data_IF_357580458308
#
_entry.id   IF_357580458308
#
_cell.length_a   1.000
_cell.length_b   1.000
_cell.length_c   1.000
_cell.angle_alpha   90.00
_cell.angle_beta   90.00
_cell.angle_gamma   90.00
#
_symmetry.space_group_name_H-M   'P 1'
#
loop_
_entity.id
_entity.type
_entity.pdbx_description
1 polymer ?
#
# COMPACT_ATOMS: atom_id res chain seq x y z
N UNK A 1 23.43 -18.34 6.02
CA UNK A 1 22.19 -18.67 5.87
C UNK A 1 22.53 -17.69 4.14
N UNK A 2 22.34 -18.46 3.32
CA UNK A 2 22.12 -17.72 1.66
C UNK A 2 21.01 -17.04 1.51
N UNK A 3 20.92 -15.64 1.86
CA UNK A 3 20.17 -14.67 1.44
C UNK A 3 19.41 -15.01 0.31
N UNK A 4 17.95 -15.25 0.29
CA UNK A 4 17.64 -15.58 -1.89
C UNK A 4 17.39 -13.73 -2.00
N UNK A 5 18.41 -13.85 -3.27
CA UNK A 5 18.97 -12.71 -3.76
C UNK A 5 18.22 -12.49 -5.81
N UNK A 6 16.89 -11.74 -5.76
CA UNK A 6 16.86 -11.56 -6.68
C UNK A 6 17.12 -10.56 -7.37
N UNK A 7 16.59 -10.44 -8.48
CA UNK A 7 16.68 -9.43 -9.24
C UNK A 7 15.74 -8.05 -9.14
N UNK A 8 16.62 -6.99 -9.47
CA UNK A 8 15.67 -5.94 -8.48
C UNK A 8 14.25 -5.28 -9.38
N UNK A 9 14.42 -5.89 -10.77
CA UNK A 9 12.63 -6.03 -11.52
C UNK A 9 12.04 -7.00 -10.49
N UNK A 10 12.71 -8.13 -9.95
CA UNK A 10 11.68 -8.96 -8.83
C UNK A 10 11.01 -8.10 -7.51
N UNK A 11 12.14 -7.22 -6.78
CA UNK A 11 12.08 -6.73 -5.58
C UNK A 11 10.68 -5.12 -5.96
N UNK A 12 11.06 -4.46 -7.53
CA UNK A 12 9.95 -3.97 -7.56
C UNK A 12 8.53 -4.27 -8.23
N UNK A 13 9.03 -5.49 -8.70
CA UNK A 13 7.39 -6.38 -9.04
C UNK A 13 6.63 -6.58 -7.54
N UNK A 14 7.74 -7.40 -6.64
CA UNK A 14 6.73 -7.93 -5.87
C UNK A 14 6.10 -6.48 -4.87
N UNK A 15 7.13 -5.67 -4.66
CA UNK A 15 6.58 -4.54 -3.78
C UNK A 15 5.33 -4.00 -4.40
N UNK A 16 5.08 -3.71 -5.86
CA UNK A 16 4.00 -3.51 -6.20
C UNK A 16 3.16 -4.27 -6.48
N UNK A 17 3.00 -5.72 -6.53
CA UNK A 17 2.04 -6.76 -6.28
C UNK A 17 1.80 -6.77 -4.59
N UNK A 18 2.29 -6.45 -3.99
CA UNK A 18 2.41 -6.39 -2.26
C UNK A 18 1.62 -5.00 -2.15
N UNK A 19 1.47 -4.22 -2.70
CA UNK A 19 0.89 -2.64 -2.53
C UNK A 19 -0.30 -2.80 -3.35
N UNK A 20 -0.64 -3.52 -4.34
CA UNK A 20 -1.77 -3.79 -4.79
C UNK A 20 -2.93 -4.45 -3.79
N UNK A 21 -2.16 -5.44 -3.48
CA UNK A 21 -3.06 -6.76 -3.18
C UNK A 21 -4.01 -6.09 -1.73
N UNK A 22 -2.86 -5.55 -0.41
CA UNK A 22 -2.90 -4.52 0.73
C UNK A 22 -4.43 -3.70 -0.03
N UNK A 23 -4.16 -2.72 -1.18
CA UNK A 23 -4.70 -1.62 -1.39
C UNK A 23 -6.00 -2.52 -1.87
N UNK A 24 -6.29 -3.22 -2.68
CA UNK A 24 -7.49 -4.23 -2.79
C UNK A 24 -8.35 -5.03 -1.84
N UNK A 25 -7.43 -5.46 -0.92
CA UNK A 25 -8.57 -6.33 0.33
C UNK A 25 -8.68 -4.88 1.21
N UNK A 26 -8.18 -4.14 1.58
CA UNK A 26 -9.06 -2.68 2.23
C UNK A 26 -10.18 -2.26 1.84
N UNK A 27 -10.24 -2.49 -0.08
CA UNK A 27 -11.42 -1.65 -0.15
C UNK A 27 -12.22 -2.90 -0.27
N UNK A 28 -12.10 -4.07 -0.74
CA UNK A 28 -13.26 -4.84 -0.82
C UNK A 28 -13.81 -4.97 0.78
N UNK A 29 -12.90 -5.09 1.57
CA UNK A 29 -13.63 -4.95 3.12
C UNK A 29 -14.64 -4.13 3.54
N UNK A 30 -14.08 -2.59 3.06
CA UNK A 30 -15.15 -1.78 3.14
C UNK A 30 -16.21 -1.48 2.39
N UNK A 31 -16.26 -2.21 1.24
CA UNK A 31 -17.09 -2.15 0.54
C UNK A 31 -18.35 -3.25 0.77
N UNK A 32 -18.13 -4.64 1.34
CA UNK A 32 -18.29 -5.54 2.57
C UNK A 32 -19.50 -4.74 3.57
N UNK A 33 -18.54 -3.96 4.25
CA UNK A 33 -19.30 -3.19 5.13
C UNK A 33 -20.16 -2.05 5.37
N UNK A 34 -20.12 -1.60 3.86
CA UNK A 34 -21.21 -0.39 2.80
C UNK A 34 -22.29 -1.01 2.55
N UNK A 35 -22.15 -2.33 1.84
CA UNK A 35 -23.77 -3.30 1.21
C UNK A 35 -24.15 -3.82 2.50
N UNK A 36 -23.39 -4.68 3.42
CA UNK A 36 -23.99 -4.98 4.61
C UNK A 36 -25.24 -3.43 5.23
N UNK A 37 -25.01 -2.45 5.40
CA UNK A 37 -25.55 -1.35 5.51
C UNK A 37 -26.99 -0.92 4.61
N UNK A 38 -28.40 -0.72 5.64
CA UNK A 38 -29.30 -0.08 5.38
C UNK A 38 -29.26 1.05 4.57
N UNK A 39 -28.20 1.59 4.73
CA UNK A 39 -27.93 2.95 4.08
C UNK A 39 -27.15 3.08 4.01
N UNK A 40 -26.50 3.41 2.04
CA UNK A 40 -25.09 3.38 1.73
C UNK A 40 -24.67 5.18 1.43
N UNK A 41 -23.57 5.55 2.08
CA UNK A 41 -23.29 6.85 2.40
C UNK A 41 -22.49 7.29 1.54
N UNK A 42 -23.22 8.02 -0.20
CA UNK A 42 -22.19 7.68 -0.79
C UNK A 42 -21.33 9.19 -0.68
N UNK A 43 -21.67 10.23 0.04
CA UNK A 43 -20.63 11.51 0.88
C UNK A 43 -19.23 10.93 1.51
N UNK A 44 -19.79 9.52 2.20
CA UNK A 44 -18.43 8.35 2.91
C UNK A 44 -17.56 8.10 1.85
N UNK A 45 -18.59 8.02 0.80
CA UNK A 45 -17.38 6.53 -0.30
C UNK A 45 -16.81 7.97 -1.01
N UNK A 46 -17.29 9.24 -1.51
CA UNK A 46 -16.57 10.15 -1.94
C UNK A 46 -15.25 10.83 -1.27
N UNK A 47 -15.59 11.24 0.28
CA UNK A 47 -15.10 11.65 1.28
C UNK A 47 -13.64 10.61 1.14
N UNK A 48 -14.02 9.33 1.39
CA UNK A 48 -13.23 8.57 1.27
C UNK A 48 -12.22 8.16 -0.04
N UNK A 49 -12.27 8.51 -1.02
CA UNK A 49 -11.18 8.30 -2.53
C UNK A 49 -10.86 9.87 -2.22
N UNK A 50 -11.29 10.83 -1.92
CA UNK A 50 -10.69 12.54 -2.32
C UNK A 50 -9.47 12.27 -0.93
N UNK A 51 -9.65 11.63 0.28
CA UNK A 51 -8.81 11.91 1.41
C UNK A 51 -7.83 11.01 0.92
N UNK A 52 -7.86 9.51 -0.36
CA UNK A 52 -7.39 8.44 -0.37
C UNK A 52 -6.07 9.65 -1.87
N UNK A 53 -6.79 9.76 -2.63
CA UNK A 53 -5.91 10.87 -3.57
C UNK A 53 -5.03 11.62 -2.78
N UNK A 54 -5.53 12.35 -2.17
CA UNK A 54 -4.66 13.18 -1.09
C UNK A 54 -3.69 12.54 -0.20
N UNK A 55 -3.79 11.55 0.24
CA UNK A 55 -2.70 10.58 0.99
C UNK A 55 -1.97 9.99 -0.07
N UNK A 56 -2.19 9.69 -1.43
CA UNK A 56 -1.38 9.05 -2.07
C UNK A 56 -0.47 10.31 -2.88
N UNK A 57 -1.10 11.50 -3.09
CA UNK A 57 -0.30 12.53 -3.45
C UNK A 57 1.02 13.12 -2.43
N UNK A 58 0.35 13.38 -1.10
CA UNK A 58 1.49 13.92 -0.24
C UNK A 58 2.14 12.76 0.33
N UNK A 59 1.60 11.44 0.46
CA UNK A 59 2.49 10.65 1.92
C UNK A 59 2.80 9.50 0.76
N UNK A 60 1.99 8.02 -0.01
CA UNK A 60 2.66 7.24 -0.37
C UNK A 60 3.19 7.21 -1.68
N UNK A 61 3.07 8.48 -2.58
CA UNK A 61 3.66 8.43 -3.66
C UNK A 61 5.28 8.67 -3.19
N UNK A 62 5.24 9.83 -2.24
CA UNK A 62 6.61 10.33 -1.94
C UNK A 62 7.22 8.68 -0.86
N UNK A 63 6.84 7.89 -0.45
CA UNK A 63 7.03 6.56 0.39
C UNK A 63 7.66 5.74 -0.27
N UNK A 64 6.99 5.85 -2.14
CA UNK A 64 6.91 4.23 -2.97
C UNK A 64 8.18 4.60 -4.02
N UNK A 65 8.25 5.99 -4.42
CA UNK A 65 9.27 6.91 -4.73
C UNK A 65 11.12 6.86 -3.96
N UNK A 66 10.70 7.31 -2.77
CA UNK A 66 11.91 6.83 -1.90
C UNK A 66 12.03 4.98 -1.75
N UNK A 67 11.09 4.48 -2.22
CA UNK A 67 11.45 3.03 -1.74
C UNK A 67 11.77 2.23 -3.54
N UNK A 68 11.59 3.04 -4.79
CA UNK A 68 12.36 2.59 -5.87
C UNK A 68 13.44 3.47 -6.01
N UNK A 69 13.72 4.67 -5.51
CA UNK A 69 15.33 4.93 -5.42
C UNK A 69 16.42 4.21 -4.62
N UNK A 70 15.95 3.55 -3.51
CA UNK A 70 16.38 2.72 -2.79
C UNK A 70 16.55 1.40 -3.28
N UNK A 71 16.21 0.27 -3.69
CA UNK A 71 16.21 -0.47 -4.62
C UNK A 71 17.24 -0.65 -5.70
N UNK A 72 16.98 0.45 -6.45
CA UNK A 72 18.09 0.96 -7.14
C UNK A 72 19.25 0.89 -6.99
N UNK A 73 19.44 1.75 -5.83
CA UNK A 73 20.75 2.56 -5.22
C UNK A 73 21.32 1.46 -4.80
N UNK A 74 20.93 0.47 -4.16
CA UNK A 74 21.34 -0.59 -3.13
C UNK A 74 22.58 -1.52 -3.52
N UNK A 75 22.57 -1.16 -5.05
CA UNK A 75 23.38 -2.24 -6.14
C UNK A 75 24.06 -1.32 -7.07
N UNK A 76 25.30 -0.85 -7.24
CA UNK A 76 26.10 -0.37 -8.02
C UNK A 76 26.81 -1.65 -8.87
N UNK A 77 26.70 -2.83 -7.49
CA UNK A 77 28.09 -3.54 -7.92
C UNK A 77 27.48 -5.13 -8.02
N UNK A 78 26.40 -5.23 -6.94
CA UNK A 78 26.05 -6.70 -6.68
C UNK A 78 24.21 -6.84 -7.45
N UNK A 79 24.82 -8.78 -8.05
CA UNK A 79 23.83 -8.34 -8.82
C UNK A 79 22.30 -9.31 -8.20
N UNK A 80 22.56 -9.16 -6.89
CA UNK A 80 21.63 -10.11 -5.96
C UNK A 80 21.84 -8.86 -4.73
N UNK A 81 20.29 -8.80 -4.71
CA UNK A 81 19.50 -8.24 -3.15
C UNK A 81 19.42 -9.31 -2.27
N UNK A 82 19.31 -9.26 -1.11
CA UNK A 82 18.36 -9.91 -0.36
C UNK A 82 16.75 -9.66 -0.71
N UNK A 83 15.50 -10.74 -0.41
CA UNK A 83 14.13 -10.02 -0.72
C UNK A 83 13.48 -9.59 -0.22
N UNK A 84 14.25 -9.14 0.98
CA UNK A 84 13.85 -9.03 2.43
C UNK A 84 14.09 -7.24 2.63
N UNK A 85 15.32 -7.11 2.00
CA UNK A 85 16.27 -5.64 1.67
C UNK A 85 14.75 -4.67 1.12
N UNK A 86 13.67 -4.77 -0.04
CA UNK A 86 12.85 -3.57 -0.93
C UNK A 86 12.45 -2.99 0.30
N UNK A 87 12.45 -3.11 1.69
CA UNK A 87 11.89 -1.48 2.13
C UNK A 87 12.58 -1.29 3.29
N UNK A 88 13.28 -0.30 3.13
CA UNK A 88 13.35 0.22 4.62
C UNK A 88 12.90 0.24 6.27
N UNK A 89 13.31 0.25 7.51
CA UNK A 89 13.37 -0.88 8.82
C UNK A 89 11.84 0.49 9.04
N UNK A 90 12.41 1.65 8.70
CA UNK A 90 11.24 2.60 9.25
C UNK A 90 10.15 2.35 8.49
N UNK A 91 10.09 1.78 7.31
CA UNK A 91 8.75 1.67 6.34
C UNK A 91 7.71 0.44 6.83
N UNK A 92 8.98 -0.36 6.87
CA UNK A 92 8.24 -1.83 7.61
C UNK A 92 7.46 -1.31 8.82
N UNK A 93 8.04 -0.42 9.83
CA UNK A 93 7.79 -0.15 11.00
C UNK A 93 6.27 0.84 10.57
N UNK A 94 5.81 1.41 9.65
CA UNK A 94 4.67 2.25 9.93
C UNK A 94 3.77 1.12 8.85
N UNK A 95 4.22 0.11 8.03
CA UNK A 95 3.19 -0.91 7.48
C UNK A 95 2.72 -1.85 9.11
N UNK A 96 3.70 -2.30 10.24
CA UNK A 96 3.09 -2.58 11.68
C UNK A 96 2.20 -1.98 12.06
N UNK A 97 2.27 -0.45 12.13
CA UNK A 97 1.71 0.44 12.45
C UNK A 97 -0.08 0.20 11.89
N UNK A 98 0.24 0.57 10.57
CA UNK A 98 -1.11 0.61 9.93
C UNK A 98 -1.80 -1.11 9.86
N UNK A 99 -1.36 -1.91 9.82
CA UNK A 99 -1.64 -3.36 10.50
C UNK A 99 -2.26 -3.29 12.25
N UNK A 100 -1.73 -2.89 13.05
CA UNK A 100 -1.98 -2.73 14.09
C UNK A 100 -3.72 -1.98 14.29
N UNK A 101 -3.24 -0.69 13.31
CA UNK A 101 -4.58 0.05 13.65
C UNK A 101 -5.58 -0.12 13.07
N UNK A 102 -5.34 -0.69 11.90
CA UNK A 102 -6.49 -1.80 11.18
C UNK A 102 -7.17 -3.03 12.02
N UNK A 103 -6.23 -3.39 12.38
CA UNK A 103 -6.62 -4.91 13.60
C UNK A 103 -7.27 -4.12 14.72
N UNK A 104 -6.84 -2.83 15.24
CA UNK A 104 -7.55 -2.37 16.65
C UNK A 104 -9.06 -1.66 15.91
N UNK A 105 -9.00 -0.98 15.04
CA UNK A 105 -10.37 -0.12 14.16
C UNK A 105 -11.39 -1.37 13.85
N UNK A 106 -11.04 -2.34 13.66
CA UNK A 106 -12.03 -3.42 13.37
C UNK A 106 -12.63 -4.28 14.58
N UNK A 107 -12.00 -4.07 15.37
CA UNK A 107 -12.35 -5.41 17.17
C UNK A 107 -12.61 -3.94 17.93
N UNK A 108 -12.30 -2.41 17.37
CA UNK A 108 -13.24 -1.28 17.78
C UNK A 108 -14.63 -1.63 17.95
N UNK A 109 -15.60 -0.92 19.15
CA UNK A 109 -17.24 -1.17 18.74
C UNK A 109 -17.17 0.17 17.81
N UNK A 110 -16.50 0.85 17.04
CA UNK A 110 -17.07 1.63 16.03
C UNK A 110 -17.92 1.35 15.20
N UNK A 111 -18.79 2.04 14.28
CA UNK A 111 -19.75 1.71 13.46
C UNK A 111 -19.42 1.41 12.38
N UNK A 112 -19.63 0.71 11.70
CA UNK A 112 -18.11 0.08 10.07
C UNK A 112 -18.90 1.07 9.19
N UNK A 113 -19.55 1.73 9.27
CA UNK A 113 -19.84 2.85 8.85
C UNK A 113 -19.17 4.23 8.27
N UNK A 114 -18.72 4.47 9.30
CA UNK A 114 -17.63 5.30 9.74
C UNK A 114 -16.05 4.84 9.42
N UNK A 115 -15.97 3.60 9.18
CA UNK A 115 -14.47 3.16 9.36
C UNK A 115 -14.07 2.65 7.73
N UNK A 116 -15.58 2.10 6.67
CA UNK A 116 -14.98 2.25 5.57
C UNK A 116 -14.61 3.39 4.78
N UNK A 117 -14.95 4.62 5.35
CA UNK A 117 -14.22 5.47 4.09
C UNK A 117 -12.40 5.54 4.40
N UNK A 118 -12.17 5.51 5.95
CA UNK A 118 -10.85 5.48 6.20
C UNK A 118 -9.91 4.46 5.43
N UNK A 119 -10.75 3.35 5.36
CA UNK A 119 -10.63 1.47 4.22
C UNK A 119 -10.08 1.91 3.09
N UNK A 120 -11.11 3.01 2.53
CA UNK A 120 -11.18 3.18 1.05
C UNK A 120 -10.43 4.24 0.97
N UNK A 121 -9.47 5.69 1.92
CA UNK A 121 -9.14 6.13 1.22
C UNK A 121 -7.08 5.63 1.50
N UNK A 122 -7.33 4.86 2.32
CA UNK A 122 -5.55 4.03 2.58
C UNK A 122 -5.69 2.75 1.49
N UNK A 123 -6.52 2.41 1.29
CA UNK A 123 -6.86 1.27 0.35
C UNK A 123 -6.35 1.88 -1.28
N UNK A 124 -7.35 2.57 -1.57
CA UNK A 124 -6.40 3.64 -2.91
C UNK A 124 -5.57 4.36 -2.72
N UNK A 125 -4.86 5.01 -1.62
CA UNK A 125 -3.67 5.43 -1.95
C UNK A 125 -2.37 4.72 -1.85
N UNK A 126 -2.64 2.85 -1.77
CA UNK A 126 -1.33 2.14 -2.00
C UNK A 126 -2.33 1.66 -3.58
N UNK A 127 -3.29 1.35 -3.53
CA UNK A 127 -3.36 1.01 -5.07
C UNK A 127 -2.63 1.91 -5.99
N UNK A 128 -3.12 3.59 -5.97
CA UNK A 128 -2.50 4.38 -6.78
C UNK A 128 -0.85 4.40 -6.96
N UNK A 129 -0.06 4.16 -5.68
CA UNK A 129 1.11 4.15 -5.33
C UNK A 129 1.86 3.08 -5.87
N UNK A 130 1.06 1.74 -6.34
CA UNK A 130 1.57 0.76 -6.94
C UNK A 130 1.49 0.86 -7.91
N UNK A 131 0.87 1.85 -8.90
CA UNK A 131 1.52 1.81 -10.57
C UNK A 131 2.95 2.93 -10.26
N UNK A 132 3.51 3.46 -9.23
CA UNK A 132 4.39 3.95 -9.53
C UNK A 132 5.28 2.40 -9.85
N UNK A 133 5.48 1.42 -8.88
CA UNK A 133 6.06 0.49 -9.08
C UNK A 133 6.15 -0.30 -10.75
N UNK A 134 4.78 -0.32 -11.03
CA UNK A 134 4.73 -1.00 -12.62
C UNK A 134 4.88 0.14 -13.70
N UNK A 135 4.99 1.16 -13.34
CA UNK A 135 5.60 2.67 -13.95
C UNK A 135 6.78 2.13 -14.23
N UNK A 136 7.33 2.12 -13.64
CA UNK A 136 9.44 1.66 -13.56
C UNK A 136 9.57 0.55 -14.22
N UNK A 137 8.68 -0.61 -13.79
CA UNK A 137 9.02 -1.82 -14.73
C UNK A 137 8.84 -1.88 -16.03
N UNK A 138 7.99 -1.15 -16.81
CA UNK A 138 7.30 -0.94 -18.12
C UNK A 138 8.93 0.26 -18.94
N UNK A 139 9.21 1.00 -18.13
CA UNK A 139 10.33 2.15 -18.32
C UNK A 139 11.75 1.24 -18.75
N UNK A 140 12.23 0.50 -17.65
CA UNK A 140 13.21 -0.54 -17.83
C UNK A 140 13.31 -1.43 -18.12
N UNK A 141 12.38 -1.72 -18.83
CA UNK A 141 12.06 -3.26 -20.23
C UNK A 141 12.32 -2.89 -21.35
#
# INVERSE_FOLDING_TARGET
MKAPAARRETLVLVAGIVWSLVGLTLVSVAVAWLFGSPRYPVILVLGGAVAGYAIYRFGFSHLASKNLVRIYAQAPQKDKVCIFAFQNIRSYFLVVIMMALGYGLRHSGIPKNHLAPIYIAIGLALMLSSLLYYNRLRVAG
#
